data_IF_962819319022
#
_entry.id   IF_962819319022
#
_cell.length_a   1.000
_cell.length_b   1.000
_cell.length_c   1.000
_cell.angle_alpha   90.00
_cell.angle_beta   90.00
_cell.angle_gamma   90.00
#
_symmetry.space_group_name_H-M   'P 1'
#
loop_
_entity.id
_entity.type
_entity.pdbx_description
1 polymer ?
#
# COMPACT_ATOMS: atom_id res chain seq x y z
N UNK A 1 27.26 62.73 -38.13
CA UNK A 1 25.54 62.27 -37.13
C UNK A 1 25.19 60.68 -37.49
N UNK A 2 25.53 60.13 -36.33
CA UNK A 2 25.50 58.50 -36.47
C UNK A 2 24.34 58.49 -35.19
N UNK A 3 22.83 57.80 -36.13
CA UNK A 3 21.70 57.70 -35.61
C UNK A 3 21.86 56.22 -34.99
N UNK A 4 22.35 55.81 -34.03
CA UNK A 4 22.40 54.89 -32.87
C UNK A 4 20.88 54.54 -32.87
N UNK A 5 20.15 53.19 -32.78
CA UNK A 5 19.10 52.39 -33.14
C UNK A 5 19.15 51.32 -31.63
N UNK A 6 17.94 51.85 -30.62
CA UNK A 6 17.99 51.21 -29.46
C UNK A 6 16.66 50.09 -29.94
N UNK A 7 16.61 48.91 -29.91
CA UNK A 7 16.10 48.09 -29.91
C UNK A 7 16.01 46.65 -30.12
N UNK A 8 16.74 45.41 -30.31
CA UNK A 8 17.30 44.61 -30.60
C UNK A 8 17.38 43.21 -29.87
N UNK A 9 17.71 43.59 -27.85
CA UNK A 9 17.91 42.93 -27.43
C UNK A 9 16.81 42.32 -26.39
N UNK A 10 15.39 42.19 -26.26
CA UNK A 10 14.76 41.89 -25.88
C UNK A 10 13.82 40.61 -26.44
N UNK A 11 14.13 40.06 -26.78
CA UNK A 11 13.48 39.32 -27.94
C UNK A 11 13.58 37.96 -27.37
N UNK A 12 15.13 37.64 -27.42
CA UNK A 12 15.52 36.37 -27.37
C UNK A 12 16.01 35.75 -25.86
N UNK A 13 15.77 36.26 -24.51
CA UNK A 13 15.45 36.42 -23.71
C UNK A 13 14.14 35.56 -22.97
N UNK A 14 13.36 36.02 -23.81
CA UNK A 14 11.71 35.29 -23.66
C UNK A 14 11.80 33.82 -24.06
N UNK A 15 12.46 33.78 -25.37
CA UNK A 15 12.55 32.24 -25.95
C UNK A 15 13.21 31.04 -25.03
N UNK A 16 14.55 31.24 -24.41
CA UNK A 16 15.06 30.60 -23.17
C UNK A 16 14.79 30.13 -22.28
N UNK A 17 13.88 31.32 -21.26
CA UNK A 17 12.58 31.05 -20.66
C UNK A 17 11.81 30.14 -21.09
N UNK A 18 11.06 30.13 -22.03
CA UNK A 18 9.91 29.24 -22.57
C UNK A 18 10.39 27.66 -23.09
N UNK A 19 11.78 27.54 -23.73
CA UNK A 19 11.97 26.34 -23.68
C UNK A 19 12.55 25.71 -22.50
N UNK A 20 13.06 26.04 -21.40
CA UNK A 20 13.02 25.46 -20.20
C UNK A 20 12.01 25.00 -19.36
N UNK A 21 10.80 26.45 -19.44
CA UNK A 21 9.55 25.71 -19.02
C UNK A 21 8.86 24.45 -20.03
N UNK A 22 8.87 24.74 -21.18
CA UNK A 22 8.45 23.40 -21.80
C UNK A 22 9.19 22.13 -21.56
N UNK A 23 10.58 21.97 -21.07
CA UNK A 23 11.56 21.00 -20.50
C UNK A 23 10.52 20.67 -19.64
N UNK A 24 10.86 21.30 -18.87
CA UNK A 24 10.46 21.42 -17.27
C UNK A 24 8.82 20.25 -16.95
N UNK A 25 8.18 20.92 -17.76
CA UNK A 25 6.69 20.76 -17.98
C UNK A 25 7.07 19.03 -18.33
N UNK A 26 7.42 18.66 -19.27
CA UNK A 26 7.33 17.05 -19.34
C UNK A 26 8.08 16.39 -18.43
N UNK A 27 9.53 16.96 -17.89
CA UNK A 27 9.70 15.97 -16.45
C UNK A 27 8.68 15.69 -15.49
N UNK A 28 7.89 16.94 -14.75
CA UNK A 28 7.00 16.96 -14.09
C UNK A 28 6.18 15.66 -13.91
N UNK A 29 5.34 15.18 -15.03
CA UNK A 29 4.74 14.03 -14.84
C UNK A 29 4.93 13.23 -14.61
N UNK A 30 6.58 12.67 -14.84
CA UNK A 30 6.91 11.45 -14.41
C UNK A 30 7.96 10.95 -13.40
N UNK A 31 7.92 12.74 -12.81
CA UNK A 31 8.31 12.61 -11.14
C UNK A 31 7.49 12.48 -10.32
N UNK A 32 5.97 12.85 -10.63
CA UNK A 32 4.79 12.66 -10.13
C UNK A 32 4.59 11.37 -9.96
N UNK A 33 4.91 10.31 -10.70
CA UNK A 33 4.45 9.63 -11.02
C UNK A 33 5.48 8.81 -10.00
N UNK A 34 6.26 8.88 -10.23
CA UNK A 34 7.33 7.52 -9.49
C UNK A 34 7.13 8.25 -7.65
N UNK A 35 7.02 8.97 -7.32
CA UNK A 35 6.62 9.50 -6.08
C UNK A 35 4.88 9.15 -5.78
N UNK A 36 4.18 9.26 -6.25
CA UNK A 36 2.80 8.80 -6.71
C UNK A 36 3.17 6.93 -6.07
N UNK A 37 4.10 6.49 -7.04
CA UNK A 37 4.35 5.18 -6.72
C UNK A 37 4.96 4.76 -5.34
N UNK A 38 5.82 5.12 -5.41
CA UNK A 38 6.64 4.94 -3.56
C UNK A 38 5.56 5.19 -2.87
N UNK A 39 4.33 5.97 -2.60
CA UNK A 39 3.31 6.16 -1.68
C UNK A 39 2.17 4.68 -1.72
N UNK A 40 2.22 4.35 -3.22
CA UNK A 40 1.31 3.07 -3.44
C UNK A 40 1.79 2.32 -2.85
N UNK A 41 3.34 1.97 -3.07
CA UNK A 41 4.42 0.76 -2.61
C UNK A 41 4.09 0.81 -1.19
N UNK A 42 4.96 2.08 -0.32
CA UNK A 42 5.17 2.10 1.10
C UNK A 42 3.27 1.42 1.41
N UNK A 43 1.92 2.00 0.94
CA UNK A 43 1.01 1.58 1.84
C UNK A 43 0.70 -0.34 1.63
N UNK A 44 0.93 -0.88 0.58
CA UNK A 44 0.91 -2.07 0.12
C UNK A 44 1.74 -2.76 1.24
N UNK A 45 3.26 -2.33 0.94
CA UNK A 45 3.83 -3.23 1.92
C UNK A 45 3.49 -3.18 3.56
N UNK A 46 2.96 -1.81 4.02
CA UNK A 46 2.56 -1.31 5.54
C UNK A 46 1.11 -2.38 5.68
N UNK A 47 0.37 -3.04 5.02
CA UNK A 47 -0.66 -3.83 5.12
C UNK A 47 -0.26 -5.08 4.88
N UNK A 48 0.87 -5.63 4.27
CA UNK A 48 1.49 -6.49 4.71
C UNK A 48 1.83 -6.76 5.51
N UNK A 49 2.84 -5.89 6.24
CA UNK A 49 2.54 -6.19 7.43
C UNK A 49 1.98 -6.35 8.73
N UNK A 50 0.92 -5.40 8.74
CA UNK A 50 -0.08 -5.51 9.26
C UNK A 50 -0.76 -6.79 9.31
N UNK A 51 -0.94 -7.59 8.03
CA UNK A 51 -1.71 -8.66 8.24
C UNK A 51 -0.82 -10.03 8.69
N UNK A 52 0.34 -10.06 8.41
CA UNK A 52 0.91 -10.52 8.94
C UNK A 52 1.40 -10.92 10.19
N UNK A 53 1.25 -9.55 10.93
CA UNK A 53 1.44 -9.13 12.59
C UNK A 53 0.08 -10.18 12.84
N UNK A 54 -0.41 -9.44 12.51
CA UNK A 54 -2.15 -9.80 12.95
C UNK A 54 -2.62 -11.14 12.59
N UNK A 55 -2.08 -11.52 11.43
CA UNK A 55 -1.93 -13.66 11.48
C UNK A 55 -1.43 -14.37 12.97
N UNK A 56 0.02 -13.62 13.17
CA UNK A 56 0.70 -14.13 14.55
C UNK A 56 -0.05 -14.09 15.59
N UNK A 57 -0.72 -13.13 15.67
CA UNK A 57 -1.22 -12.89 17.01
C UNK A 57 -2.42 -13.58 17.18
N UNK A 58 -3.50 -13.65 16.28
CA UNK A 58 -4.21 -14.40 15.75
C UNK A 58 -4.42 -16.04 16.16
N UNK A 59 -3.19 -16.43 15.40
CA UNK A 59 -2.64 -17.98 15.66
C UNK A 59 -2.23 -17.81 17.42
N UNK A 60 -2.04 -17.21 17.91
CA UNK A 60 -1.49 -17.30 19.58
C UNK A 60 -3.01 -16.81 20.22
N UNK A 61 -3.74 -16.60 19.49
CA UNK A 61 -4.98 -16.08 20.46
C UNK A 61 -6.26 -17.30 20.28
N UNK A 62 -5.81 -18.23 19.40
CA UNK A 62 -6.76 -19.62 18.52
C UNK A 62 -5.47 -20.96 19.74
N UNK A 63 -4.56 -20.92 19.58
CA UNK A 63 -3.26 -21.71 19.85
C UNK A 63 -3.63 -21.80 21.74
N UNK A 64 -3.68 -20.82 22.58
CA UNK A 64 -3.39 -20.58 23.88
C UNK A 64 -5.14 -20.60 24.45
N UNK A 65 -5.55 -19.81 23.90
CA UNK A 65 -6.93 -19.02 24.50
C UNK A 65 -8.04 -19.97 24.14
N UNK A 66 -7.72 -20.98 22.90
CA UNK A 66 -9.19 -21.54 22.33
C UNK A 66 -10.08 -20.65 22.18
N UNK A 67 -10.15 -19.30 21.81
CA UNK A 67 -10.77 -18.32 21.55
C UNK A 67 -11.66 -18.42 19.98
N UNK A 68 -12.82 -18.03 19.94
CA UNK A 68 -13.49 -18.73 18.25
C UNK A 68 -12.46 -17.75 17.38
N UNK A 69 -13.04 -18.37 16.12
CA UNK A 69 -12.75 -17.32 14.93
C UNK A 69 -13.27 -15.90 14.90
N UNK A 70 -14.60 -15.44 15.49
CA UNK A 70 -14.96 -14.29 15.58
C UNK A 70 -14.41 -13.66 16.90
N UNK A 71 -14.55 -14.24 17.94
CA UNK A 71 -13.55 -13.32 18.98
C UNK A 71 -12.11 -12.96 18.49
N UNK A 72 -11.41 -13.91 17.94
CA UNK A 72 -10.47 -13.45 17.52
C UNK A 72 -10.26 -12.17 16.65
N UNK A 73 -11.25 -12.45 15.47
CA UNK A 73 -11.42 -11.61 14.54
C UNK A 73 -11.99 -10.07 14.99
N UNK A 74 -12.57 -9.96 16.31
CA UNK A 74 -13.13 -8.72 17.07
C UNK A 74 -11.69 -8.21 17.88
N UNK A 75 -10.71 -9.15 17.99
CA UNK A 75 -9.95 -8.56 18.86
C UNK A 75 -8.99 -8.03 17.98
N UNK A 76 -8.85 -8.71 16.82
CA UNK A 76 -7.74 -7.95 15.84
C UNK A 76 -7.99 -6.84 15.29
N UNK A 77 -9.20 -6.66 14.84
CA UNK A 77 -10.04 -5.57 14.10
C UNK A 77 -9.98 -4.13 15.40
N UNK A 78 -10.24 -4.68 16.50
CA UNK A 78 -9.77 -3.38 17.17
C UNK A 78 -8.36 -3.23 17.92
N UNK A 79 -7.17 -3.67 17.01
CA UNK A 79 -6.24 -3.87 17.31
C UNK A 79 -5.17 -2.33 16.18
N UNK A 80 -6.02 -3.29 14.91
CA UNK A 80 -5.80 -3.29 13.69
C UNK A 80 -6.12 -2.23 12.53
N UNK A 81 -7.54 -2.62 12.89
CA UNK A 81 -8.31 -2.01 12.17
C UNK A 81 -9.82 -2.99 11.43
N UNK A 82 -10.94 -2.08 11.12
CA UNK A 82 -12.19 -2.86 10.83
C UNK A 82 -11.50 -3.39 9.09
N UNK A 83 -10.75 -3.37 8.94
CA UNK A 83 -10.59 -3.93 7.27
C UNK A 83 -10.40 -4.98 7.28
N UNK A 84 -9.67 -5.87 8.63
CA UNK A 84 -9.28 -7.15 8.31
C UNK A 84 -10.25 -8.32 8.29
N UNK A 85 -10.10 -9.27 7.52
CA UNK A 85 -10.94 -10.83 7.30
C UNK A 85 -10.26 -11.86 8.09
N UNK A 86 -10.74 -12.34 8.91
CA UNK A 86 -10.31 -13.30 9.73
C UNK A 86 -10.78 -14.51 9.43
N UNK A 87 -9.83 -15.85 8.87
CA UNK A 87 -10.10 -17.10 8.97
C UNK A 87 -9.18 -18.17 9.35
N UNK A 88 -10.01 -19.13 10.46
CA UNK A 88 -9.33 -20.02 10.83
C UNK A 88 -9.64 -21.53 10.71
N UNK A 89 -8.17 -22.53 10.11
CA UNK A 89 -8.80 -23.53 9.82
C UNK A 89 -7.88 -24.55 10.85
N UNK A 90 -8.13 -25.44 11.78
CA UNK A 90 -9.48 -26.10 11.73
C UNK A 90 -10.69 -24.49 12.67
N UNK A 91 -11.87 -24.70 12.46
CA UNK A 91 -12.64 -23.33 13.12
C UNK A 91 -12.43 -24.07 14.57
N UNK A 92 -12.38 -25.14 14.71
CA UNK A 92 -12.49 -25.35 16.12
C UNK A 92 -11.36 -26.25 16.93
N UNK A 93 -10.17 -26.24 17.03
CA UNK A 93 -8.78 -26.38 17.04
C UNK A 93 -8.59 -27.76 18.66
N UNK A 94 -8.03 -28.17 18.66
CA UNK A 94 -7.82 -29.33 19.71
C UNK A 94 -6.56 -29.20 19.98
N UNK A 95 -6.88 -29.75 21.11
CA UNK A 95 -5.29 -29.87 21.92
C UNK A 95 -4.44 -31.11 21.16
N UNK A 96 -3.04 -30.76 21.04
CA UNK A 96 -2.21 -31.44 20.12
C UNK A 96 -2.52 -31.11 18.28
N UNK A 97 -3.14 -30.73 18.23
CA UNK A 97 -3.56 -29.99 16.42
C UNK A 97 -2.51 -28.81 16.42
N UNK A 98 -2.84 -28.72 14.84
CA UNK A 98 -2.41 -27.00 14.77
C UNK A 98 -3.37 -26.51 14.21
N UNK A 99 -3.32 -25.40 14.62
CA UNK A 99 -4.46 -23.70 14.11
C UNK A 99 -3.97 -23.25 13.09
N UNK A 100 -4.10 -22.96 12.04
CA UNK A 100 -3.52 -22.17 11.02
C UNK A 100 -4.92 -20.79 10.93
N UNK A 101 -4.16 -19.31 11.09
CA UNK A 101 -5.28 -18.48 10.94
C UNK A 101 -4.53 -17.48 9.86
N UNK A 102 -5.89 -17.30 8.98
CA UNK A 102 -4.95 -16.64 8.08
C UNK A 102 -6.03 -14.96 7.84
N UNK A 103 -5.09 -13.99 8.16
CA UNK A 103 -5.94 -12.70 8.01
C UNK A 103 -5.99 -11.92 6.39
N UNK A 104 -6.86 -11.50 6.16
CA UNK A 104 -6.65 -10.49 4.59
C UNK A 104 -7.11 -9.44 4.68
N UNK A 105 -6.56 -8.13 3.86
CA UNK A 105 -6.73 -6.97 3.69
C UNK A 105 -6.77 -6.47 2.36
N UNK A 106 -7.51 -5.71 2.13
CA UNK A 106 -7.04 -4.74 0.97
C UNK A 106 -7.09 -3.49 0.95
N UNK A 107 -6.43 -3.34 0.02
CA UNK A 107 -5.33 -2.25 -0.32
C UNK A 107 -5.99 -1.52 -1.69
N UNK A 108 -6.52 -0.52 -1.73
CA UNK A 108 -6.70 0.61 -3.14
C UNK A 108 -5.29 1.16 -3.43
N UNK A 109 -5.29 0.70 -4.02
CA UNK A 109 -3.67 1.64 -5.66
C UNK A 109 -4.51 2.97 -6.17
N UNK A 110 -3.45 4.06 -5.92
CA UNK A 110 -4.76 4.94 -6.51
C UNK A 110 -4.07 5.74 -7.47
N UNK A 111 -2.56 4.89 -8.13
CA UNK A 111 -2.10 5.69 -9.24
C UNK A 111 -2.39 4.85 -9.96
N UNK A 112 -3.47 5.17 -10.97
CA UNK A 112 -4.19 4.54 -12.27
C UNK A 112 -3.21 3.63 -13.52
N UNK A 113 -2.02 4.22 -13.53
CA UNK A 113 -0.97 3.77 -14.03
C UNK A 113 -0.59 2.47 -13.20
N UNK A 114 -0.19 2.83 -11.90
CA UNK A 114 0.01 1.44 -11.54
C UNK A 114 -1.00 0.37 -10.86
N UNK A 115 -1.99 0.83 -11.12
CA UNK A 115 -3.28 -0.06 -10.78
C UNK A 115 -3.14 -0.93 -11.97
N UNK A 116 -2.78 -0.56 -13.08
CA UNK A 116 -2.82 -1.85 -14.28
C UNK A 116 -2.37 -2.77 -14.03
N UNK A 117 -0.54 -2.37 -13.05
CA UNK A 117 -0.39 -3.81 -13.14
C UNK A 117 -0.63 -4.97 -12.41
N UNK A 118 -1.50 -4.87 -11.75
CA UNK A 118 -2.27 -5.74 -10.61
C UNK A 118 -3.67 -5.94 -11.08
N UNK A 119 -3.80 -7.39 -10.31
CA UNK A 119 -4.76 -7.96 -11.13
C UNK A 119 -5.58 -7.79 -10.85
N UNK A 120 -6.29 -6.85 -10.01
CA UNK A 120 -6.88 -6.09 -9.41
C UNK A 120 -7.23 -4.79 -8.31
N UNK A 121 -8.02 -4.16 -8.11
CA UNK A 121 -8.20 -3.10 -7.31
C UNK A 121 -9.21 -2.75 -6.85
N UNK A 122 -9.05 -3.00 -5.84
CA UNK A 122 -8.53 -3.25 -4.79
C UNK A 122 -7.53 -4.55 -4.29
N UNK A 123 -6.49 -4.58 -4.46
CA UNK A 123 -5.91 -5.57 -3.97
C UNK A 123 -5.98 -6.38 -3.01
N UNK A 124 -5.82 -7.41 -2.87
CA UNK A 124 -5.80 -8.52 -1.79
C UNK A 124 -4.39 -8.47 -0.82
N UNK A 125 -4.42 -8.00 -0.05
CA UNK A 125 -2.96 -8.65 0.91
C UNK A 125 -3.38 -9.66 1.64
N UNK A 126 -2.44 -10.96 2.17
CA UNK A 126 -3.15 -12.24 2.84
C UNK A 126 -1.75 -12.23 3.83
N UNK A 127 -1.90 -12.18 5.27
CA UNK A 127 -0.90 -13.14 6.03
C UNK A 127 -1.35 -14.24 6.75
N UNK A 128 -0.60 -15.06 6.72
CA UNK A 128 -0.92 -16.75 7.60
C UNK A 128 0.19 -16.66 8.35
N UNK A 129 -0.37 -17.70 9.68
CA UNK A 129 0.25 -18.38 10.94
C UNK A 129 -0.40 -19.57 11.00
N UNK A 130 0.77 -20.35 11.27
CA UNK A 130 -0.11 -21.88 11.60
C UNK A 130 0.92 -22.00 13.24
N UNK A 131 0.26 -22.29 14.06
CA UNK A 131 0.52 -22.59 15.36
C UNK A 131 -0.10 -24.20 16.36
N UNK A 132 0.77 -24.60 16.89
CA UNK A 132 0.25 -25.88 17.91
C UNK A 132 -0.40 -25.31 18.89
N UNK A 133 -1.77 -26.01 19.21
CA UNK A 133 -2.36 -25.83 20.54
C UNK A 133 -2.27 -27.05 21.10
N UNK A 134 -1.65 -26.42 22.43
CA UNK A 134 -1.46 -26.78 23.81
C UNK A 134 -2.81 -27.69 24.67
#
# INVERSE_FOLDING_TARGET
>A
MRRIRPGQRHWQQDSEGGAAAVEFALVIPAFLLIICGICDFGNLYFQMDIVNEAARQGARLAAVNQETSQQISTALQSSYGNQLTVSESPASPTSGSNVTVTVTSTVTIMTPIISAFFPSNPYTVQGQCTMYVE
#
